data_IF_765824328805
#
_entry.id   IF_765824328805
#
_cell.length_a   1.000
_cell.length_b   1.000
_cell.length_c   1.000
_cell.angle_alpha   90.00
_cell.angle_beta   90.00
_cell.angle_gamma   90.00
#
_symmetry.space_group_name_H-M   'P 1'
#
loop_
_entity.id
_entity.type
_entity.pdbx_description
1 polymer ?
#
# COMPACT_ATOMS: atom_id res chain seq x y z
N UNK A 1 3.39 21.58 -34.89
CA UNK A 1 2.32 20.61 -33.86
C UNK A 1 2.94 21.52 -33.20
N UNK A 2 2.19 22.37 -32.22
CA UNK A 2 2.29 23.02 -31.01
C UNK A 2 2.55 22.16 -29.75
N UNK A 3 3.51 22.52 -29.46
CA UNK A 3 3.81 21.69 -27.45
C UNK A 3 3.30 22.79 -27.01
N UNK A 4 1.71 22.13 -26.47
CA UNK A 4 1.17 22.88 -25.23
C UNK A 4 2.12 22.73 -24.07
N UNK A 5 2.86 23.46 -23.95
CA UNK A 5 3.04 23.94 -22.36
C UNK A 5 2.05 24.18 -21.04
N UNK A 6 2.10 22.97 -20.31
CA UNK A 6 1.22 23.13 -19.38
C UNK A 6 2.13 23.80 -18.03
N UNK A 7 1.36 24.77 -18.43
CA UNK A 7 1.84 26.08 -17.01
C UNK A 7 1.04 25.70 -15.91
N UNK A 8 2.04 25.36 -14.87
CA UNK A 8 1.26 24.90 -13.69
C UNK A 8 1.06 25.93 -12.52
N UNK A 9 -0.02 26.75 -12.60
CA UNK A 9 -0.40 27.70 -11.97
C UNK A 9 0.27 27.37 -10.53
N UNK A 10 1.19 28.03 -10.26
CA UNK A 10 1.79 28.31 -8.89
C UNK A 10 0.88 29.51 -8.34
N UNK A 11 -0.43 29.08 -7.97
CA UNK A 11 -0.92 29.35 -6.80
C UNK A 11 0.37 30.16 -5.17
N UNK A 12 -0.37 31.38 -5.02
CA UNK A 12 0.01 32.07 -3.88
C UNK A 12 0.67 30.71 -2.79
N UNK A 13 1.19 30.82 -1.60
CA UNK A 13 1.34 29.69 -0.83
C UNK A 13 0.53 30.07 0.56
N UNK A 14 -0.95 29.18 0.30
CA UNK A 14 -1.74 29.71 1.40
C UNK A 14 -1.44 29.40 2.74
N UNK A 15 -1.63 30.37 3.16
CA UNK A 15 -1.80 30.57 4.85
C UNK A 15 -1.82 29.48 5.85
N UNK A 16 -1.16 28.96 6.77
CA UNK A 16 -0.54 28.17 7.77
C UNK A 16 -2.38 27.74 8.19
N UNK A 17 -2.93 28.65 8.44
CA UNK A 17 -4.33 28.75 8.76
C UNK A 17 -5.28 28.13 7.86
N UNK A 18 -5.52 28.66 6.53
CA UNK A 18 -5.78 28.23 5.64
C UNK A 18 -5.56 26.47 5.19
N UNK A 19 -4.18 26.23 5.25
CA UNK A 19 -3.94 24.47 5.67
C UNK A 19 -4.82 23.35 6.45
N UNK A 20 -4.82 24.55 8.23
CA UNK A 20 -5.26 23.99 9.06
C UNK A 20 -6.87 23.39 8.77
N UNK A 21 -7.81 24.75 8.44
CA UNK A 21 -9.20 24.60 7.94
C UNK A 21 -9.55 24.04 6.87
N UNK A 22 -8.27 23.75 6.03
CA UNK A 22 -9.20 22.78 5.22
C UNK A 22 -8.98 21.08 5.36
N UNK A 23 -7.89 20.56 5.87
CA UNK A 23 -7.26 19.58 6.84
C UNK A 23 -8.84 19.10 8.02
N UNK A 24 -9.16 20.07 8.33
CA UNK A 24 -9.92 19.95 9.76
C UNK A 24 -11.40 19.76 8.64
N UNK A 25 -11.71 20.25 7.46
CA UNK A 25 -12.44 20.01 6.57
C UNK A 25 -12.56 19.05 5.88
N UNK A 26 -11.38 18.29 5.60
CA UNK A 26 -11.20 17.53 4.68
C UNK A 26 -11.84 15.63 6.12
N UNK A 27 -11.49 15.98 7.04
CA UNK A 27 -11.81 14.82 8.40
C UNK A 27 -13.08 14.90 8.11
N UNK A 28 -14.18 16.15 8.39
CA UNK A 28 -15.78 15.62 8.54
C UNK A 28 -16.49 15.57 7.01
N UNK A 29 -15.93 15.36 6.28
CA UNK A 29 -16.14 14.83 5.40
C UNK A 29 -15.82 13.32 4.66
N UNK A 30 -14.73 12.91 5.40
CA UNK A 30 -13.80 11.54 5.27
C UNK A 30 -14.12 10.24 6.11
N UNK A 31 -14.54 10.99 7.45
CA UNK A 31 -15.22 9.88 8.50
C UNK A 31 -16.05 10.12 8.90
N UNK A 32 -16.81 8.97 9.23
CA UNK A 32 -18.48 9.01 9.83
C UNK A 32 -18.57 9.16 11.16
N UNK A 33 -17.35 9.16 11.62
CA UNK A 33 -17.57 8.96 13.59
C UNK A 33 -17.61 10.65 13.77
N UNK A 34 -17.10 11.99 12.65
CA UNK A 34 -16.55 13.18 12.83
C UNK A 34 -17.93 13.61 13.27
N UNK A 35 -18.29 13.94 14.24
CA UNK A 35 -19.77 14.23 14.21
C UNK A 35 -19.89 15.99 14.12
N UNK A 36 -18.84 16.66 14.67
CA UNK A 36 -19.09 18.24 14.76
C UNK A 36 -17.33 18.77 14.40
N UNK A 37 -16.78 19.78 14.14
CA UNK A 37 -15.58 20.40 13.69
C UNK A 37 -14.93 20.83 15.24
N UNK A 38 -15.57 21.09 16.38
CA UNK A 38 -14.99 21.53 17.19
C UNK A 38 -14.03 19.98 18.41
N UNK A 39 -15.10 18.92 17.95
CA UNK A 39 -14.46 17.71 18.53
C UNK A 39 -13.30 17.11 17.45
N UNK A 40 -13.24 17.33 16.33
CA UNK A 40 -12.07 17.13 15.47
C UNK A 40 -11.14 18.41 15.64
N UNK A 41 -11.29 19.24 15.96
CA UNK A 41 -10.14 19.66 15.94
C UNK A 41 -9.25 19.74 17.65
N UNK A 42 -10.43 19.37 18.86
CA UNK A 42 -9.95 19.06 19.70
C UNK A 42 -9.72 17.43 20.34
N UNK A 43 -9.78 16.60 19.51
CA UNK A 43 -9.69 15.13 20.13
C UNK A 43 -9.41 14.33 19.00
N UNK A 44 -8.88 14.93 17.55
CA UNK A 44 -8.51 14.05 16.81
C UNK A 44 -6.88 13.74 16.77
N UNK A 45 -6.25 12.87 17.19
CA UNK A 45 -4.50 13.28 17.16
C UNK A 45 -3.98 13.35 15.87
N UNK A 46 -4.65 12.70 14.79
CA UNK A 46 -4.23 13.04 13.40
C UNK A 46 -4.04 14.49 13.06
N UNK A 47 -4.87 15.04 13.22
CA UNK A 47 -5.22 16.66 13.00
C UNK A 47 -4.12 17.25 13.60
N UNK A 48 -3.81 17.16 15.03
CA UNK A 48 -2.99 17.74 15.70
C UNK A 48 -1.28 17.23 15.20
N UNK A 49 -1.41 16.34 14.95
CA UNK A 49 -0.38 15.21 14.48
C UNK A 49 0.05 16.14 12.75
N UNK A 50 -0.69 16.32 12.00
CA UNK A 50 -0.31 17.48 10.70
C UNK A 50 -0.12 18.74 11.26
N UNK A 51 -0.93 19.59 12.08
CA UNK A 51 -0.67 20.84 12.59
C UNK A 51 0.83 21.49 13.13
N UNK A 52 1.21 20.61 13.79
CA UNK A 52 2.47 20.61 14.66
C UNK A 52 3.57 20.03 13.78
N UNK A 53 3.13 19.35 12.58
CA UNK A 53 4.25 18.75 11.74
C UNK A 53 4.65 19.77 10.74
N UNK A 54 3.18 20.93 10.60
CA UNK A 54 3.39 21.92 8.89
C UNK A 54 4.47 22.95 10.08
N UNK A 55 4.35 23.30 11.75
CA UNK A 55 4.57 23.89 12.10
C UNK A 55 6.45 23.89 12.21
N UNK A 56 6.92 22.27 12.54
CA UNK A 56 7.88 21.87 12.53
C UNK A 56 8.55 22.03 11.73
N UNK A 57 8.04 21.81 10.30
CA UNK A 57 8.25 21.95 9.10
C UNK A 57 9.08 22.84 8.42
N UNK A 58 8.12 24.11 9.00
CA UNK A 58 8.33 25.90 8.63
C UNK A 58 9.87 26.06 9.23
N UNK A 59 9.63 25.42 10.69
CA UNK A 59 11.15 25.57 11.43
C UNK A 59 12.63 24.74 10.87
N UNK A 60 11.79 23.60 10.10
CA UNK A 60 12.98 23.03 9.45
C UNK A 60 13.61 23.53 8.41
N UNK A 61 12.60 24.65 7.75
CA UNK A 61 13.27 24.80 6.65
C UNK A 61 13.96 26.09 6.67
N UNK A 62 13.19 26.83 7.62
CA UNK A 62 13.72 27.99 8.04
C UNK A 62 15.48 27.70 9.33
N UNK A 63 15.75 26.65 8.64
CA UNK A 63 17.14 26.14 9.16
C UNK A 63 17.30 25.66 10.93
N UNK A 64 16.01 26.06 11.47
CA UNK A 64 16.08 25.74 13.22
C UNK A 64 16.08 24.38 13.23
N UNK A 65 16.65 23.40 12.85
CA UNK A 65 16.40 22.12 13.20
C UNK A 65 16.42 21.40 14.67
N UNK A 66 17.04 22.21 15.23
CA UNK A 66 16.79 21.68 16.69
C UNK A 66 16.05 21.53 17.07
N UNK A 67 14.99 22.86 17.38
CA UNK A 67 13.47 23.51 17.17
C UNK A 67 12.52 22.12 16.49
N UNK A 68 13.07 22.08 15.65
CA UNK A 68 12.21 21.16 14.63
C UNK A 68 12.39 20.46 15.04
N UNK A 69 13.02 19.11 15.57
CA UNK A 69 13.47 18.21 16.17
C UNK A 69 12.45 18.07 17.43
N UNK A 70 12.96 18.85 18.04
CA UNK A 70 12.21 19.41 19.46
C UNK A 70 10.64 18.74 19.49
N UNK A 71 10.13 20.05 18.31
CA UNK A 71 8.54 19.85 18.13
C UNK A 71 8.23 18.60 17.13
N UNK A 72 8.93 17.87 16.68
CA UNK A 72 8.16 17.18 16.06
C UNK A 72 8.01 15.25 17.54
N UNK A 73 9.07 15.49 18.02
CA UNK A 73 9.64 14.41 19.44
C UNK A 73 8.11 14.98 20.06
N UNK A 74 7.77 16.34 20.56
CA UNK A 74 6.68 16.50 21.66
C UNK A 74 5.30 16.04 20.62
N UNK A 75 5.12 16.35 19.45
CA UNK A 75 4.25 16.21 18.83
C UNK A 75 3.55 14.57 18.81
N UNK A 76 4.91 13.66 18.34
CA UNK A 76 4.98 12.31 19.15
C UNK A 76 4.37 11.94 20.15
N UNK A 77 4.89 12.44 20.94
CA UNK A 77 4.83 11.94 22.46
C UNK A 77 3.21 12.46 22.81
N UNK A 78 2.40 13.54 22.31
CA UNK A 78 0.91 13.51 22.20
C UNK A 78 -0.08 12.59 21.53
N UNK A 79 0.56 12.12 20.20
CA UNK A 79 -0.39 12.29 19.55
C UNK A 79 -0.07 10.91 18.87
N UNK A 80 1.00 9.97 19.40
CA UNK A 80 1.39 9.08 18.91
C UNK A 80 2.03 8.79 17.37
N UNK A 81 2.27 9.63 16.14
CA UNK A 81 2.13 9.87 15.17
C UNK A 81 3.90 10.60 14.95
N UNK A 82 4.58 9.29 14.52
CA UNK A 82 6.04 9.88 14.05
C UNK A 82 6.10 11.12 12.89
N UNK A 83 5.92 11.66 12.64
CA UNK A 83 6.65 12.72 11.24
C UNK A 83 7.58 13.58 11.44
N UNK A 84 8.73 12.90 10.81
CA UNK A 84 10.06 13.82 10.41
C UNK A 84 9.43 15.36 10.06
N UNK A 85 10.30 16.54 10.54
CA UNK A 85 10.04 17.46 9.90
C UNK A 85 10.25 18.08 8.58
N UNK A 86 11.31 17.35 8.32
CA UNK A 86 11.72 17.47 6.63
C UNK A 86 11.10 16.48 5.85
N UNK A 87 9.72 15.88 6.19
CA UNK A 87 8.72 15.53 5.27
C UNK A 87 8.48 16.15 4.48
N UNK A 88 7.85 15.85 3.21
CA UNK A 88 6.94 16.95 2.72
C UNK A 88 5.75 16.69 2.30
N UNK A 89 4.46 17.55 3.23
CA UNK A 89 3.03 16.60 3.25
C UNK A 89 2.24 17.86 2.67
N UNK A 90 1.51 16.89 1.48
CA UNK A 90 0.55 18.07 0.24
C UNK A 90 -0.70 18.68 1.50
N UNK A 91 -1.85 18.89 0.82
CA UNK A 91 -3.12 19.39 1.63
C UNK A 91 -4.60 18.18 1.47
N UNK A 92 -4.96 18.61 2.64
CA UNK A 92 -6.05 17.81 3.15
C UNK A 92 -5.70 16.07 3.31
N UNK A 93 -4.70 16.14 3.88
CA UNK A 93 -3.43 14.60 4.33
C UNK A 93 -4.19 14.30 5.55
N UNK A 94 -4.92 12.91 5.35
CA UNK A 94 -5.84 12.42 6.71
C UNK A 94 -5.19 11.68 7.32
N UNK A 95 -4.78 11.35 8.25
CA UNK A 95 -4.51 10.18 9.05
C UNK A 95 -5.55 9.70 10.10
N UNK A 96 -6.30 8.57 9.68
CA UNK A 96 -7.40 7.72 10.53
C UNK A 96 -6.47 6.61 11.84
N UNK A 97 -7.05 6.88 12.44
CA UNK A 97 -6.90 6.77 14.22
C UNK A 97 -5.34 6.66 14.44
N UNK A 98 -4.53 7.05 14.02
CA UNK A 98 -2.88 7.62 13.80
C UNK A 98 -1.79 6.92 14.66
N UNK A 99 -2.47 6.15 15.86
CA UNK A 99 -1.38 5.42 16.27
C UNK A 99 -0.47 5.07 15.59
N UNK A 100 0.79 4.46 15.85
CA UNK A 100 1.84 3.92 15.50
C UNK A 100 2.22 4.76 13.82
N UNK A 101 1.97 5.63 13.37
CA UNK A 101 1.87 6.00 12.00
C UNK A 101 3.51 6.73 12.16
N UNK A 102 4.35 6.18 10.59
CA UNK A 102 5.75 6.99 10.87
C UNK A 102 5.71 7.19 9.48
N UNK A 103 6.54 8.18 9.26
CA UNK A 103 6.82 8.99 7.96
C UNK A 103 8.05 9.83 8.15
N UNK A 104 8.99 9.01 7.43
CA UNK A 104 10.10 9.38 7.54
C UNK A 104 10.83 10.65 6.70
N UNK A 105 12.26 10.79 6.96
CA UNK A 105 12.85 12.71 6.54
C UNK A 105 12.44 13.07 5.19
N UNK A 106 12.70 12.05 4.04
CA UNK A 106 12.71 12.35 2.62
C UNK A 106 11.50 11.99 2.00
N UNK A 107 10.34 11.60 2.71
CA UNK A 107 9.08 11.45 2.57
C UNK A 107 8.48 12.13 1.80
N UNK A 108 7.79 11.94 0.63
CA UNK A 108 6.65 13.06 -0.13
C UNK A 108 5.38 12.85 -0.16
N UNK A 109 4.85 13.01 0.09
CA UNK A 109 2.96 12.80 0.53
C UNK A 109 2.10 14.33 -0.43
N UNK A 110 1.48 13.48 -1.63
CA UNK A 110 0.96 14.59 -2.23
C UNK A 110 -0.47 14.59 -1.48
N UNK A 111 -1.62 15.50 -2.74
CA UNK A 111 -2.53 15.64 -1.82
C UNK A 111 -3.30 15.05 -1.30
N UNK A 112 -4.74 14.84 -0.62
CA UNK A 112 -5.49 13.59 -0.13
C UNK A 112 -5.50 12.60 0.01
N UNK A 113 -4.28 12.31 -0.02
CA UNK A 113 -3.72 11.16 1.07
C UNK A 113 -4.48 10.63 2.22
N UNK A 114 -4.67 9.24 2.31
CA UNK A 114 -4.99 9.04 3.44
C UNK A 114 -4.50 7.80 4.15
N UNK A 115 -3.58 7.95 5.22
CA UNK A 115 -3.17 6.72 6.16
C UNK A 115 -4.01 6.40 7.26
N UNK A 116 -4.08 5.16 7.64
CA UNK A 116 -4.68 4.17 8.53
C UNK A 116 -3.39 4.15 9.43
N UNK A 117 -3.90 3.72 11.03
CA UNK A 117 -3.22 3.73 11.90
C UNK A 117 -1.69 2.41 11.57
N UNK A 118 -0.98 2.41 12.17
CA UNK A 118 0.18 1.48 11.85
C UNK A 118 1.01 1.46 10.73
N UNK A 119 0.74 2.35 9.75
CA UNK A 119 1.40 2.73 8.54
C UNK A 119 3.05 3.00 8.41
N UNK A 120 3.75 3.13 7.91
CA UNK A 120 4.98 3.64 7.65
C UNK A 120 5.56 3.41 6.36
N UNK A 121 6.01 4.75 6.36
CA UNK A 121 7.03 5.35 5.28
C UNK A 121 8.12 5.45 5.46
N UNK A 122 8.97 4.13 5.15
CA UNK A 122 10.40 3.79 6.05
C UNK A 122 11.13 3.99 5.06
N UNK A 123 12.64 4.20 5.63
CA UNK A 123 13.94 4.19 4.89
C UNK A 123 14.34 2.65 4.37
N UNK A 124 14.95 2.11 3.11
CA UNK A 124 15.62 0.97 2.97
C UNK A 124 17.00 0.96 2.93
N UNK A 125 17.66 2.15 2.63
CA UNK A 125 18.89 2.30 3.11
C UNK A 125 19.32 3.29 4.14
N UNK A 126 20.75 2.92 4.50
CA UNK A 126 21.51 4.32 5.36
C UNK A 126 21.79 5.65 4.75
N UNK A 127 22.20 5.25 3.63
CA UNK A 127 22.88 5.93 2.05
C UNK A 127 21.98 7.59 2.54
N UNK A 128 22.77 8.57 3.12
CA UNK A 128 22.38 10.03 2.73
C UNK A 128 21.36 10.13 1.22
N UNK A 129 20.74 11.15 1.70
CA UNK A 129 19.64 11.13 0.62
C UNK A 129 17.88 10.82 0.19
N UNK A 130 17.58 10.97 -0.78
CA UNK A 130 16.35 10.44 -1.12
C UNK A 130 16.07 8.67 -0.82
N UNK A 131 15.24 8.11 0.00
CA UNK A 131 15.64 6.72 1.10
C UNK A 131 13.90 6.63 1.31
N UNK A 132 12.84 7.47 0.94
CA UNK A 132 11.89 7.17 1.54
C UNK A 132 10.47 7.37 0.39
N UNK A 133 9.20 6.30 0.37
CA UNK A 133 8.48 6.67 -0.19
C UNK A 133 8.17 7.85 -0.78
N UNK A 134 7.33 8.10 -1.95
CA UNK A 134 6.39 9.52 -2.61
C UNK A 134 6.01 8.21 -3.12
N UNK A 135 4.45 9.43 -2.06
CA UNK A 135 2.62 8.73 -2.19
C UNK A 135 2.08 10.35 -2.92
N UNK A 136 1.50 9.80 -4.54
CA UNK A 136 0.92 10.97 -5.17
C UNK A 136 -0.44 10.96 -4.68
N UNK A 137 -1.14 11.84 -5.40
CA UNK A 137 -2.11 12.67 -4.61
C UNK A 137 -3.37 11.17 -4.88
N UNK A 138 -4.44 11.24 -3.77
CA UNK A 138 -5.31 10.57 -3.42
C UNK A 138 -5.18 8.90 -3.21
N UNK A 139 -3.71 8.97 -2.88
CA UNK A 139 -3.15 7.66 -2.95
C UNK A 139 -4.07 7.09 -1.41
N UNK A 140 -4.97 5.38 -0.52
CA UNK A 140 -5.08 5.31 0.05
C UNK A 140 -3.84 3.87 0.61
N UNK A 141 -3.78 4.26 2.18
CA UNK A 141 -2.88 3.05 2.64
C UNK A 141 -3.54 2.64 3.85
N UNK A 142 -3.93 1.48 3.77
CA UNK A 142 -4.57 0.41 4.59
C UNK A 142 -3.59 0.65 5.81
N UNK A 143 -4.22 0.26 6.94
CA UNK A 143 -3.98 -0.13 8.33
C UNK A 143 -2.73 -1.05 8.22
N UNK A 144 -1.78 -0.58 8.98
CA UNK A 144 -0.42 -1.62 9.27
C UNK A 144 0.28 -1.24 8.00
N UNK A 145 0.29 -0.79 7.08
CA UNK A 145 1.05 -1.01 5.65
C UNK A 145 2.16 -0.24 5.96
N UNK A 146 3.48 -1.38 5.23
CA UNK A 146 4.60 -0.71 5.21
C UNK A 146 5.12 -0.66 3.94
N UNK A 147 5.62 1.11 3.80
CA UNK A 147 6.23 1.19 2.33
C UNK A 147 7.25 1.57 2.64
N UNK A 148 8.59 0.75 1.98
CA UNK A 148 10.02 1.00 1.71
C UNK A 148 10.94 1.30 0.39
N UNK A 149 11.42 2.46 0.98
CA UNK A 149 12.85 3.18 -0.22
C UNK A 149 11.83 4.01 -1.02
N UNK A 150 13.36 4.43 -1.52
CA UNK A 150 12.49 5.78 -2.73
C UNK A 150 11.49 5.21 -3.79
N UNK A 151 10.94 4.30 -3.38
CA UNK A 151 9.70 4.39 -4.34
C UNK A 151 8.49 4.83 -4.31
N UNK A 152 7.61 4.97 -5.36
CA UNK A 152 6.64 5.61 -6.07
C UNK A 152 5.30 4.78 -5.93
N UNK A 153 4.61 5.54 -5.09
CA UNK A 153 3.24 5.14 -5.18
C UNK A 153 1.93 6.14 -5.72
N UNK A 154 1.68 5.32 -7.02
CA UNK A 154 1.04 6.36 -8.13
C UNK A 154 -0.30 7.00 -7.94
N UNK A 155 -0.37 8.00 -8.28
CA UNK A 155 -1.84 8.25 -7.84
C UNK A 155 -3.39 7.38 -8.24
N UNK A 156 -3.85 7.61 -6.54
CA UNK A 156 -5.08 6.78 -6.15
C UNK A 156 -4.92 5.95 -6.56
N UNK A 157 -3.73 5.30 -6.26
CA UNK A 157 -3.61 3.90 -5.78
C UNK A 157 -3.85 3.47 -4.48
N UNK A 158 -4.33 1.80 -4.32
CA UNK A 158 -4.66 1.66 -3.21
C UNK A 158 -4.02 0.60 -2.61
N UNK A 159 -3.11 0.96 -1.25
CA UNK A 159 -2.23 -0.22 -0.60
C UNK A 159 -2.74 -0.46 0.62
N UNK A 160 -3.29 -2.14 0.59
CA UNK A 160 -3.98 -2.60 1.42
C UNK A 160 -3.66 -2.86 2.46
N UNK A 161 -4.61 -3.17 3.54
CA UNK A 161 -3.76 -3.46 5.19
C UNK A 161 -2.85 -4.42 5.69
N UNK A 162 -2.30 -4.00 6.40
CA UNK A 162 -0.82 -4.90 6.39
C UNK A 162 0.14 -5.08 5.06
N UNK A 163 -0.16 -4.79 4.30
CA UNK A 163 0.65 -4.74 3.15
C UNK A 163 2.43 -4.31 2.84
N UNK A 164 3.13 -5.46 2.08
CA UNK A 164 4.68 -4.57 2.70
C UNK A 164 4.97 -4.48 0.83
N UNK A 165 5.39 -2.93 0.59
CA UNK A 165 5.62 -2.26 -0.69
C UNK A 165 6.97 -1.88 -0.79
N UNK A 166 7.43 -2.71 -1.72
CA UNK A 166 9.32 -2.70 -1.78
C UNK A 166 9.28 -2.31 -3.38
N UNK A 167 8.40 -2.11 -4.19
CA UNK A 167 8.53 -1.45 -5.58
C UNK A 167 7.30 -0.56 -5.97
N UNK A 168 7.46 0.07 -6.89
CA UNK A 168 6.58 1.27 -7.42
C UNK A 168 5.17 0.71 -7.85
N UNK A 169 4.08 1.34 -7.41
CA UNK A 169 2.75 1.02 -7.69
C UNK A 169 2.17 2.29 -8.68
N UNK A 170 1.64 1.44 -9.80
CA UNK A 170 1.05 2.27 -10.92
C UNK A 170 -0.09 2.92 -10.47
N UNK A 171 -0.42 3.88 -10.89
CA UNK A 171 -1.94 5.02 -10.82
C UNK A 171 -3.22 4.41 -10.94
N UNK A 172 -3.96 4.16 -9.99
CA UNK A 172 -5.35 3.60 -9.67
C UNK A 172 -5.00 2.26 -9.33
N UNK A 173 -3.79 1.39 -9.07
CA UNK A 173 -3.62 -0.53 -8.85
C UNK A 173 -4.15 -0.07 -7.40
N UNK A 174 -4.17 -1.14 -6.92
CA UNK A 174 -4.74 -1.84 -5.86
C UNK A 174 -3.66 -2.93 -5.80
N UNK A 175 -2.46 -2.84 -4.40
CA UNK A 175 -1.71 -3.70 -3.87
C UNK A 175 -1.71 -4.22 -2.60
N UNK A 176 -1.45 -5.82 -2.66
CA UNK A 176 -1.71 -6.25 -1.08
C UNK A 176 -0.19 -6.96 -0.96
N UNK A 177 -0.60 -7.88 0.22
CA UNK A 177 0.30 -8.99 0.59
C UNK A 177 1.59 -8.21 0.90
N UNK A 178 2.95 -9.91 1.17
CA UNK A 178 3.69 -9.56 1.96
C UNK A 178 4.88 -10.34 0.86
N UNK A 179 5.99 -9.58 0.01
CA UNK A 179 5.29 -8.87 -0.34
C UNK A 179 4.56 -8.35 -1.35
N UNK A 180 4.46 -7.34 -1.74
CA UNK A 180 2.92 -6.36 -2.33
C UNK A 180 3.05 -6.90 -3.64
N UNK A 181 1.70 -7.67 -4.34
CA UNK A 181 1.51 -7.44 -5.25
C UNK A 181 0.67 -6.89 -6.32
N UNK A 182 0.05 -6.71 -7.21
CA UNK A 182 -1.23 -6.30 -8.02
C UNK A 182 -2.57 -6.58 -8.35
N UNK A 183 -3.29 -6.89 -7.90
CA UNK A 183 -4.70 -7.95 -7.34
C UNK A 183 -5.25 -7.37 -8.64
N UNK A 184 -5.75 -6.00 -9.09
CA UNK A 184 -7.04 -5.95 -10.27
C UNK A 184 -6.58 -4.42 -10.36
N UNK A 185 -7.47 -3.84 -11.70
CA UNK A 185 -8.00 -3.01 -12.33
C UNK A 185 -8.44 -2.19 -11.18
N UNK A 186 -8.85 -0.96 -10.95
CA UNK A 186 -9.44 0.56 -10.90
C UNK A 186 -10.27 0.43 -10.08
N UNK A 187 -10.67 -0.04 -8.77
CA UNK A 187 -12.17 0.37 -7.90
C UNK A 187 -12.28 1.62 -7.80
N UNK A 188 -13.19 2.68 -7.97
CA UNK A 188 -12.85 3.62 -7.64
C UNK A 188 -13.15 3.93 -6.11
N UNK A 189 -12.03 4.96 -5.90
CA UNK A 189 -11.51 5.41 -4.34
C UNK A 189 -12.88 5.49 -3.47
N UNK A 190 -14.02 6.49 -4.17
CA UNK A 190 -14.73 6.06 -3.26
C UNK A 190 -16.29 5.96 -3.37
N UNK A 191 -16.62 5.26 -2.49
CA UNK A 191 -18.12 4.52 -2.57
C UNK A 191 -19.16 5.71 -2.41
N UNK A 192 -20.51 5.08 -2.52
CA UNK A 192 -21.75 5.61 -2.48
C UNK A 192 -21.61 6.97 -1.84
N UNK A 193 -21.94 8.20 -1.97
CA UNK A 193 -21.58 9.49 -1.38
C UNK A 193 -20.33 9.75 -0.95
N UNK A 194 -18.86 9.61 -1.57
CA UNK A 194 -17.81 10.45 -1.62
C UNK A 194 -16.80 9.64 -0.53
N UNK A 195 -17.48 8.55 0.54
CA UNK A 195 -17.21 8.34 1.31
C UNK A 195 -15.61 6.94 1.00
N UNK A 196 -14.68 7.26 1.76
CA UNK A 196 -13.33 6.16 1.21
C UNK A 196 -14.05 4.47 1.37
N UNK A 197 -13.90 4.20 0.28
CA UNK A 197 -13.72 2.85 0.39
C UNK A 197 -13.12 1.79 1.32
N UNK A 198 -13.86 1.04 2.42
CA UNK A 198 -13.43 0.51 3.18
C UNK A 198 -13.13 -1.29 2.91
N UNK A 199 -13.46 -1.50 1.92
CA UNK A 199 -14.38 -3.13 1.68
C UNK A 199 -12.58 -3.92 1.67
N UNK A 200 -11.79 -4.13 2.04
CA UNK A 200 -10.73 -4.56 2.33
C UNK A 200 -10.91 -6.32 2.02
N UNK A 201 -12.09 -6.76 3.00
CA UNK A 201 -12.41 -8.25 2.57
C UNK A 201 -13.09 -8.73 0.99
N UNK A 202 -13.29 -7.57 0.24
CA UNK A 202 -12.91 -8.12 -1.33
C UNK A 202 -12.01 -7.80 -1.88
N UNK A 203 -10.69 -7.74 -1.02
CA UNK A 203 -9.31 -7.69 -2.57
C UNK A 203 -9.13 -8.94 -2.66
N UNK A 204 -8.92 -9.48 -4.28
CA UNK A 204 -8.57 -10.67 -4.33
C UNK A 204 -6.90 -11.21 -3.42
N UNK A 205 -6.85 -12.64 -3.24
CA UNK A 205 -5.71 -12.91 -2.23
C UNK A 205 -5.03 -14.14 -3.10
N UNK A 206 -4.09 -13.33 -3.81
CA UNK A 206 -2.96 -13.76 -4.73
C UNK A 206 -2.18 -15.13 -4.22
N UNK A 207 -2.48 -15.09 -2.83
CA UNK A 207 -1.67 -16.21 -2.10
C UNK A 207 -2.52 -17.49 -2.54
N UNK A 208 -3.87 -17.58 -2.45
CA UNK A 208 -5.17 -17.94 -2.35
C UNK A 208 -5.13 -18.90 -3.94
N UNK A 209 -5.12 -18.22 -5.04
CA UNK A 209 -4.90 -18.23 -6.00
C UNK A 209 -3.83 -18.79 -6.78
N UNK A 210 -2.53 -18.26 -6.22
CA UNK A 210 -1.86 -19.31 -6.42
C UNK A 210 -1.57 -20.63 -5.79
N UNK A 211 -1.93 -20.87 -5.04
CA UNK A 211 -2.25 -22.03 -4.27
C UNK A 211 -3.55 -23.26 -4.76
N UNK A 212 -4.51 -22.74 -5.41
CA UNK A 212 -5.46 -23.40 -5.85
C UNK A 212 -4.64 -23.75 -7.41
N UNK A 213 -4.28 -22.87 -8.28
CA UNK A 213 -3.19 -23.17 -9.17
C UNK A 213 -1.93 -24.02 -9.09
N UNK A 214 -1.86 -24.49 -7.68
CA UNK A 214 -0.82 -25.65 -7.73
C UNK A 214 -1.25 -26.98 -7.34
N UNK A 215 -2.55 -26.43 -6.52
CA UNK A 215 -3.30 -27.73 -6.27
C UNK A 215 -3.67 -28.27 -7.56
N UNK A 216 -4.36 -27.88 -8.75
CA UNK A 216 -5.01 -28.17 -9.59
C UNK A 216 -3.50 -28.82 -10.77
N UNK A 217 -2.56 -28.51 -10.59
CA UNK A 217 -0.92 -28.65 -11.10
C UNK A 217 -1.04 -30.22 -10.66
N UNK A 218 -0.78 -30.30 -9.14
CA UNK A 218 -0.54 -31.22 -8.13
C UNK A 218 -1.26 -32.77 -9.08
N UNK A 219 -2.95 -32.14 -8.90
CA UNK A 219 -3.93 -33.40 -9.34
C UNK A 219 -3.72 -33.76 -11.03
N UNK A 220 -3.28 -32.92 -11.80
CA UNK A 220 -2.82 -33.11 -12.68
C UNK A 220 -1.83 -34.52 -13.32
N UNK A 221 -0.74 -33.57 -12.68
CA UNK A 221 0.67 -34.17 -12.02
C UNK A 221 0.34 -36.02 -11.96
N UNK A 222 -0.39 -36.61 -10.60
CA UNK A 222 -0.55 -37.23 -9.86
C UNK A 222 -1.58 -38.20 -10.69
N UNK A 223 -2.47 -37.62 -11.80
CA UNK A 223 -3.70 -38.57 -13.06
C UNK A 223 -2.44 -38.75 -13.62
N UNK A 224 -1.33 -37.80 -14.53
CA UNK A 224 -0.67 -38.32 -15.34
C UNK A 224 0.44 -39.51 -15.19
N UNK A 225 0.78 -39.59 -13.62
CA UNK A 225 1.86 -40.82 -12.88
C UNK A 225 1.20 -41.99 -13.11
N UNK A 226 -0.32 -41.92 -12.59
CA UNK A 226 -0.90 -43.09 -12.54
C UNK A 226 -0.97 -43.74 -13.78
N UNK A 227 -1.54 -42.50 -14.30
CA UNK A 227 -1.42 -43.55 -16.42
C UNK A 227 -0.31 -43.98 -16.96
N UNK A 228 1.25 -43.28 -16.09
CA UNK A 228 2.42 -43.66 -16.90
C UNK A 228 2.93 -45.12 -16.29
N UNK A 229 2.19 -45.00 -15.02
CA UNK A 229 2.62 -46.31 -13.83
C UNK A 229 2.09 -47.70 -14.42
N UNK A 230 0.51 -47.57 -14.91
CA UNK A 230 0.03 -48.66 -15.61
C UNK A 230 0.33 -48.91 -17.07
N UNK A 231 1.00 -47.94 -18.18
CA UNK A 231 1.57 -48.46 -18.79
C UNK A 231 2.85 -49.32 -18.54
N UNK A 232 3.56 -48.60 -17.81
CA UNK A 232 5.17 -49.57 -17.44
C UNK A 232 4.22 -50.75 -16.68
N UNK A 233 3.44 -51.08 -16.16
CA UNK A 233 3.11 -52.27 -15.35
C UNK A 233 2.52 -53.23 -16.43
N UNK A 234 1.77 -52.59 -17.80
CA UNK A 234 1.33 -53.74 -18.64
C UNK A 234 2.65 -53.91 -20.07
N UNK A 235 3.20 -53.02 -19.99
CA UNK A 235 4.99 -53.21 -20.50
C UNK A 235 5.48 -54.63 -19.92
N UNK A 236 5.69 -54.41 -18.68
CA UNK A 236 6.42 -55.51 -17.78
C UNK A 236 5.33 -56.82 -17.99
N UNK A 237 4.45 -56.90 -17.87
CA UNK A 237 3.10 -58.18 -17.72
C UNK A 237 3.34 -58.91 -19.21
N UNK A 238 3.78 -58.01 -20.38
CA UNK A 238 3.77 -58.43 -22.16
C UNK A 238 5.33 -59.27 -21.96
N UNK A 239 5.93 -58.63 -21.22
CA UNK A 239 7.60 -59.47 -21.72
C UNK A 239 7.52 -61.02 -20.92
N UNK A 240 6.84 -61.55 -20.13
CA UNK A 240 7.10 -62.36 -19.15
C UNK A 240 6.09 -63.70 -20.04
N UNK A 241 5.28 -63.52 -20.65
CA UNK A 241 4.66 -64.25 -21.59
C UNK A 241 5.37 -65.27 -22.42
N UNK A 242 5.99 -66.40 -22.06
CA UNK A 242 7.23 -66.92 -23.24
C UNK A 242 6.03 -67.71 -24.59
N UNK A 243 6.46 -67.53 -25.18
CA UNK A 243 5.83 -68.39 -26.79
C UNK A 243 5.81 -70.35 -26.50
N UNK A 244 4.45 -69.97 -26.30
CA UNK A 244 4.72 -71.73 -26.19
C UNK A 244 3.71 -71.80 -27.26
N UNK A 245 5.28 -72.35 -28.60
CA UNK A 245 4.81 -72.96 -29.79
C UNK A 245 4.47 -74.32 -29.23
N UNK A 246 3.03 -74.70 -29.22
CA UNK A 246 2.59 -76.19 -29.27
C UNK A 246 2.86 -76.98 -30.78
N UNK A 247 3.60 -77.11 -31.00
CA UNK A 247 4.07 -78.05 -32.02
C UNK A 247 3.02 -79.42 -32.10
N UNK A 248 1.89 -79.34 -33.20
CA UNK A 248 1.35 -80.57 -33.33
C UNK A 248 1.97 -81.70 -34.11
N UNK A 249 2.26 -82.37 -33.43
CA UNK A 249 2.37 -83.82 -33.99
C UNK A 249 0.75 -84.81 -34.40
N UNK A 250 1.25 -84.58 -35.55
CA UNK A 250 0.89 -85.73 -36.66
C UNK A 250 1.57 -86.02 -37.27
N UNK A 251 2.18 -87.55 -37.07
CA UNK A 251 2.52 -88.64 -38.06
C UNK A 251 3.51 -88.76 -38.64
#
# INVERSE_FOLDING_TARGET
>A
MSVVAIESETLAPKSLWRMIRDDVACVHQRDPAARNTVEIALLYPGVHAIVLHRISHGLWTAKHKFLARLLSFAARFLTNVDIHPGARIGERFFIDHGAGVVIGETAIVGDDVTLYHGVTLGGSSWSPGKRHPTLEDGVLVGAGAKILGDITVGRNARVGANSVIIEDVAPEATVVGIPGQIVRKARPRSGPGGRIDLEHHLIPNPVADAMSIMIDRIDFLETRLSHLQQKVGAGRADKGRPHIQTEDQTS
#
